data_IF_806834056251
#
_entry.id   IF_806834056251
#
_cell.length_a   1.000
_cell.length_b   1.000
_cell.length_c   1.000
_cell.angle_alpha   90.00
_cell.angle_beta   90.00
_cell.angle_gamma   90.00
#
_symmetry.space_group_name_H-M   'P 1'
#
loop_
_entity.id
_entity.type
_entity.pdbx_description
1 polymer ?
#
# COMPACT_ATOMS: atom_id res chain seq x y z
N UNK A 1 -0.88 -9.39 13.36
CA UNK A 1 0.11 -10.15 13.14
C UNK A 1 0.64 -8.90 12.49
N UNK A 2 2.43 -9.12 12.13
CA UNK A 2 2.84 -8.27 11.42
C UNK A 2 3.66 -9.18 10.75
N UNK A 3 3.96 -9.05 9.81
CA UNK A 3 5.36 -9.61 8.58
C UNK A 3 6.01 -8.56 8.53
N UNK A 4 7.53 -9.05 8.44
CA UNK A 4 9.16 -8.53 7.67
C UNK A 4 8.75 -8.87 6.06
N UNK A 5 8.41 -7.37 5.34
CA UNK A 5 8.32 -7.44 4.02
C UNK A 5 9.25 -6.85 3.12
N UNK A 6 10.34 -6.98 1.80
CA UNK A 6 10.85 -5.73 1.44
C UNK A 6 9.70 -5.44 0.25
N UNK A 7 9.79 -3.95 0.02
CA UNK A 7 8.88 -3.21 -0.58
C UNK A 7 9.91 -2.19 -1.25
N UNK A 8 9.94 -2.13 -2.31
CA UNK A 8 10.68 -1.42 -3.44
C UNK A 8 12.21 -1.35 -2.81
N UNK A 9 12.66 -2.33 -2.83
CA UNK A 9 14.26 -2.87 -2.36
C UNK A 9 14.30 -2.44 -0.29
N UNK A 10 13.33 -2.13 -0.04
CA UNK A 10 13.31 -1.25 1.69
C UNK A 10 12.72 -2.76 2.38
N UNK A 11 13.57 -2.88 3.47
CA UNK A 11 13.05 -3.64 4.66
C UNK A 11 11.86 -3.07 4.96
N UNK A 12 10.35 -3.66 5.57
CA UNK A 12 9.80 -2.68 6.36
C UNK A 12 8.89 -4.06 6.71
N UNK A 13 8.04 -3.58 8.27
CA UNK A 13 6.87 -5.04 8.80
C UNK A 13 5.44 -4.38 8.19
N UNK A 14 4.69 -4.88 7.87
CA UNK A 14 3.14 -4.51 7.41
C UNK A 14 2.45 -5.96 8.06
N UNK A 15 1.54 -4.92 8.55
CA UNK A 15 0.09 -5.51 9.55
C UNK A 15 -0.40 -6.62 8.23
N UNK A 16 -0.64 -8.14 9.21
CA UNK A 16 -1.71 -8.61 8.00
C UNK A 16 -2.81 -8.68 8.83
N UNK A 17 -4.02 -7.99 7.92
CA UNK A 17 -5.32 -7.75 7.87
C UNK A 17 -6.04 -8.06 7.13
N UNK A 18 -6.83 -9.59 7.54
CA UNK A 18 -7.41 -10.13 6.68
C UNK A 18 -8.99 -9.53 6.54
N UNK A 19 -9.68 -8.38 6.84
CA UNK A 19 -10.73 -7.71 6.78
C UNK A 19 -10.36 -6.64 5.52
N UNK A 20 -8.97 -6.45 5.42
CA UNK A 20 -8.77 -5.29 4.21
C UNK A 20 -9.12 -5.94 3.32
N UNK A 21 -9.70 -5.09 1.82
CA UNK A 21 -10.34 -5.68 0.96
C UNK A 21 -8.61 -4.97 -0.19
N UNK A 22 -8.06 -3.92 0.30
CA UNK A 22 -6.60 -3.44 -0.45
C UNK A 22 -5.35 -3.14 0.67
N UNK A 23 -4.09 -3.17 -0.40
CA UNK A 23 -3.20 -3.02 0.10
C UNK A 23 -2.93 -1.63 0.39
N UNK A 24 -2.99 -0.79 1.85
CA UNK A 24 -2.97 0.55 1.92
C UNK A 24 -1.69 0.88 2.48
N UNK A 25 -0.84 2.29 2.19
CA UNK A 25 0.15 2.72 3.07
C UNK A 25 -0.03 4.21 2.96
N UNK A 26 0.20 4.37 4.22
CA UNK A 26 -0.16 6.21 4.14
C UNK A 26 0.99 6.72 3.22
N UNK A 27 0.25 8.21 2.57
CA UNK A 27 1.08 8.17 1.08
C UNK A 27 2.38 9.28 2.16
N UNK A 28 2.46 9.42 3.60
CA UNK A 28 3.86 10.14 4.46
C UNK A 28 5.14 8.66 4.16
N UNK A 29 4.72 7.77 4.07
CA UNK A 29 5.92 6.66 4.31
C UNK A 29 5.46 6.11 2.52
N UNK A 30 4.98 6.32 1.58
CA UNK A 30 4.90 5.95 0.43
C UNK A 30 5.96 6.60 -0.49
N UNK A 31 5.80 7.84 0.13
CA UNK A 31 6.94 9.34 -0.29
C UNK A 31 8.50 8.71 0.14
N UNK A 32 8.15 8.63 1.49
CA UNK A 32 9.88 7.81 1.58
C UNK A 32 10.35 6.54 1.23
N UNK A 33 9.60 6.29 1.05
CA UNK A 33 9.92 4.92 -0.13
C UNK A 33 10.33 5.33 -1.25
N UNK A 34 10.26 6.53 -2.12
CA UNK A 34 10.33 7.15 -3.18
C UNK A 34 9.05 6.38 -4.03
N UNK A 35 7.84 5.89 -3.56
CA UNK A 35 7.03 5.49 -5.05
C UNK A 35 6.37 6.18 -5.66
N UNK A 36 6.10 6.13 -6.55
CA UNK A 36 5.14 7.20 -7.78
C UNK A 36 4.01 6.93 -7.36
N UNK A 37 3.15 7.98 -6.59
CA UNK A 37 1.97 7.94 -6.26
C UNK A 37 0.81 8.91 -7.28
N UNK A 38 0.25 7.98 -7.99
CA UNK A 38 -0.61 8.64 -9.09
C UNK A 38 -2.06 8.92 -8.22
N UNK A 39 -2.64 9.83 -8.77
CA UNK A 39 -4.22 10.26 -8.66
C UNK A 39 -5.32 9.42 -9.04
N UNK A 40 -6.16 8.69 -9.02
CA UNK A 40 -6.85 7.82 -9.22
C UNK A 40 -8.26 8.14 -8.93
N UNK A 41 -9.37 8.41 -9.90
CA UNK A 41 -10.54 9.28 -10.06
C UNK A 41 -11.37 7.98 -9.53
N UNK A 42 -11.20 7.10 -8.02
CA UNK A 42 -11.79 6.50 -7.34
C UNK A 42 -12.20 6.62 -5.85
N UNK A 43 -13.26 5.85 -5.50
CA UNK A 43 -13.52 6.23 -3.84
C UNK A 43 -13.58 4.64 -2.93
N UNK A 44 -12.18 4.76 -2.36
CA UNK A 44 -12.61 3.50 -1.43
C UNK A 44 -13.34 4.00 -0.53
N UNK A 45 -14.35 2.80 -0.35
CA UNK A 45 -14.70 2.70 1.01
C UNK A 45 -14.35 2.41 2.03
N UNK A 46 -13.88 3.69 3.26
CA UNK A 46 -13.01 3.22 4.45
C UNK A 46 -14.56 3.77 5.42
N UNK A 47 -14.57 2.30 6.28
CA UNK A 47 -15.69 2.32 7.35
C UNK A 47 -15.75 3.74 8.55
N UNK A 48 -14.94 4.44 8.44
CA UNK A 48 -14.96 5.44 9.44
C UNK A 48 -14.09 6.86 8.98
N UNK A 49 -14.60 7.31 7.66
CA UNK A 49 -13.88 8.87 7.09
C UNK A 49 -14.86 8.98 6.13
N UNK A 50 -15.46 10.53 6.51
CA UNK A 50 -16.52 11.49 6.02
C UNK A 50 -15.44 11.52 4.56
N UNK A 51 -16.38 11.65 3.71
CA UNK A 51 -15.99 12.07 2.22
C UNK A 51 -14.88 12.65 1.81
N UNK A 52 -13.93 12.43 0.78
CA UNK A 52 -12.98 12.58 0.23
C UNK A 52 -11.28 12.56 0.93
N UNK A 53 -10.84 11.83 0.61
CA UNK A 53 -10.00 12.38 -1.06
C UNK A 53 -9.70 11.22 -2.26
N UNK A 54 -9.15 11.55 -3.67
CA UNK A 54 -9.00 11.08 -4.60
C UNK A 54 -7.91 10.24 -4.39
N UNK A 55 -8.32 8.83 -4.56
CA UNK A 55 -7.40 7.44 -3.83
C UNK A 55 -5.57 7.60 -4.89
N UNK A 56 -5.08 7.64 -3.71
CA UNK A 56 -3.57 7.82 -4.54
C UNK A 56 -2.73 6.67 -4.60
N UNK A 57 -2.71 5.72 -5.49
CA UNK A 57 -2.62 4.30 -5.94
C UNK A 57 -0.97 4.27 -6.63
N UNK A 58 0.20 3.80 -5.76
CA UNK A 58 1.47 3.31 -6.01
C UNK A 58 0.91 1.99 -7.01
N UNK A 59 1.76 1.98 -8.49
CA UNK A 59 1.31 0.59 -9.16
C UNK A 59 2.50 0.25 -9.33
N UNK A 60 2.58 -1.26 -9.50
CA UNK A 60 3.42 -2.25 -10.05
C UNK A 60 4.35 -2.25 -8.83
N UNK A 61 4.54 -1.93 -7.99
CA UNK A 61 5.36 -1.90 -6.54
C UNK A 61 5.79 -3.02 -6.21
N UNK A 62 7.11 -3.54 -6.50
CA UNK A 62 8.02 -4.89 -5.61
C UNK A 62 7.63 -5.17 -4.68
N UNK A 63 6.71 -6.43 -4.30
CA UNK A 63 6.80 -6.70 -2.91
C UNK A 63 7.18 -8.40 -2.61
N UNK A 64 7.82 -8.24 -1.99
CA UNK A 64 8.49 -9.94 -1.58
C UNK A 64 8.34 -10.27 0.39
N UNK A 65 7.62 -11.12 0.43
CA UNK A 65 7.60 -11.91 1.51
C UNK A 65 8.25 -13.29 1.82
N UNK A 66 9.43 -13.21 2.53
CA UNK A 66 10.25 -14.46 2.62
C UNK A 66 10.54 -14.82 0.90
N UNK A 67 10.70 -15.78 0.72
CA UNK A 67 10.76 -16.17 -0.80
C UNK A 67 10.11 -15.94 -1.94
N UNK A 68 8.27 -15.92 -1.49
CA UNK A 68 7.68 -15.23 -2.59
C UNK A 68 7.81 -13.52 -2.99
N UNK A 69 7.84 -13.25 -4.05
CA UNK A 69 8.17 -12.04 -5.20
C UNK A 69 6.70 -11.85 -5.73
N UNK A 70 6.42 -10.52 -5.76
CA UNK A 70 5.58 -10.12 -6.56
C UNK A 70 5.32 -8.75 -6.88
N UNK A 71 4.37 -8.18 -7.77
CA UNK A 71 4.20 -6.87 -8.49
C UNK A 71 3.08 -6.50 -7.28
N UNK A 72 2.69 -5.46 -6.75
CA UNK A 72 1.15 -5.15 -6.35
C UNK A 72 0.98 -3.57 -6.71
N UNK A 73 -0.60 -3.32 -6.56
CA UNK A 73 -0.50 -1.35 -6.46
C UNK A 73 -1.15 -1.48 -5.16
N UNK A 74 -0.50 -0.27 -4.21
CA UNK A 74 -1.30 -0.26 -3.35
C UNK A 74 -1.81 1.48 -3.22
N UNK A 75 -2.48 1.65 -2.31
CA UNK A 75 -3.86 2.28 -2.03
C UNK A 75 -3.33 3.66 -1.05
#
# INVERSE_FOLDING_TARGET
MFVDINIAGQKRSALVDTGASDLIILEKDAKKLGLSIRKLNKKIKTVNFYYGPTVRVARNVELQIGEWKGKKNLR
#
